data_IF_485020166971
#
_entry.id   IF_485020166971
#
_cell.length_a   1.000
_cell.length_b   1.000
_cell.length_c   1.000
_cell.angle_alpha   90.00
_cell.angle_beta   90.00
_cell.angle_gamma   90.00
#
_symmetry.space_group_name_H-M   'P 1'
#
loop_
_entity.id
_entity.type
_entity.pdbx_description
1 polymer ?
#
# COMPACT_ATOMS: atom_id res chain seq x y z
N UNK A 1 49.87 5.10 -57.88
CA UNK A 1 49.33 4.19 -57.15
C UNK A 1 49.28 4.74 -56.24
N UNK A 2 47.80 5.00 -55.59
CA UNK A 2 47.19 5.63 -54.36
C UNK A 2 46.84 4.97 -53.36
N UNK A 3 47.30 4.41 -52.21
CA UNK A 3 46.14 3.54 -51.32
C UNK A 3 45.56 4.40 -50.20
N UNK A 4 43.91 4.61 -50.70
CA UNK A 4 42.89 4.99 -50.27
C UNK A 4 42.65 4.10 -48.82
N UNK A 5 43.03 4.60 -47.74
CA UNK A 5 42.54 3.96 -46.30
C UNK A 5 41.02 4.58 -45.90
N UNK A 6 40.41 3.11 -46.10
CA UNK A 6 38.45 3.10 -45.25
C UNK A 6 39.07 3.71 -43.90
N UNK A 7 38.74 4.31 -43.33
CA UNK A 7 38.53 4.94 -42.06
C UNK A 7 36.76 4.13 -41.70
N UNK A 8 36.47 3.19 -40.83
CA UNK A 8 35.92 2.94 -40.94
C UNK A 8 35.52 3.61 -39.44
N UNK A 9 33.98 4.15 -39.65
CA UNK A 9 33.47 5.10 -38.57
C UNK A 9 33.05 3.78 -37.16
N UNK A 10 33.58 4.84 -36.24
CA UNK A 10 33.42 3.85 -34.81
C UNK A 10 32.47 4.26 -34.71
N UNK A 11 30.51 3.94 -34.87
CA UNK A 11 29.38 4.18 -34.36
C UNK A 11 30.12 4.34 -32.65
N UNK A 12 30.01 5.26 -32.12
CA UNK A 12 30.00 5.31 -30.78
C UNK A 12 28.68 4.87 -30.18
N UNK A 13 28.29 3.71 -29.64
CA UNK A 13 27.79 3.40 -29.04
C UNK A 13 27.82 4.11 -27.56
N UNK A 14 26.57 5.29 -27.53
CA UNK A 14 26.30 6.37 -26.72
C UNK A 14 25.40 5.45 -25.68
N UNK A 15 25.47 4.46 -24.96
CA UNK A 15 25.05 3.56 -23.63
C UNK A 15 24.62 5.11 -23.17
N UNK A 16 23.44 6.25 -23.22
CA UNK A 16 22.84 6.55 -22.62
C UNK A 16 23.14 6.42 -20.62
N UNK A 17 23.98 6.60 -20.32
CA UNK A 17 23.98 5.95 -18.70
C UNK A 17 23.07 6.82 -18.05
N UNK A 18 22.15 6.02 -17.72
CA UNK A 18 20.92 6.27 -16.71
C UNK A 18 22.01 6.78 -15.11
N UNK A 19 21.52 7.89 -14.84
CA UNK A 19 21.95 8.59 -13.70
C UNK A 19 21.57 7.41 -12.58
N UNK A 20 22.26 7.31 -11.37
CA UNK A 20 21.52 6.40 -10.53
C UNK A 20 20.53 7.06 -9.35
N UNK A 21 20.88 8.65 -9.16
CA UNK A 21 20.11 9.63 -8.75
C UNK A 21 20.32 11.37 -9.08
N UNK A 22 19.47 12.07 -8.66
CA UNK A 22 19.86 13.22 -8.50
C UNK A 22 19.52 14.04 -6.82
N UNK A 23 20.80 14.48 -7.00
CA UNK A 23 20.95 15.20 -5.34
C UNK A 23 19.94 16.29 -5.07
N UNK A 24 19.61 17.12 -6.47
CA UNK A 24 18.59 18.30 -6.55
C UNK A 24 17.82 18.45 -6.86
N UNK A 25 16.57 17.62 -6.18
CA UNK A 25 15.65 18.01 -6.91
C UNK A 25 14.91 19.37 -6.17
N UNK A 26 14.71 20.36 -6.32
CA UNK A 26 14.27 21.40 -5.68
C UNK A 26 12.54 21.00 -5.57
N UNK A 27 12.20 20.41 -4.56
CA UNK A 27 10.33 20.55 -3.97
C UNK A 27 9.99 21.51 -3.23
N UNK A 28 10.79 22.84 -3.10
CA UNK A 28 10.23 23.97 -2.20
C UNK A 28 9.09 24.61 -3.47
N UNK A 29 8.67 24.22 -4.29
CA UNK A 29 7.85 25.01 -5.25
C UNK A 29 6.55 24.29 -4.61
N UNK A 30 6.36 23.02 -4.52
CA UNK A 30 5.53 22.22 -3.96
C UNK A 30 4.93 22.08 -2.63
N UNK A 31 6.16 22.78 -2.24
CA UNK A 31 5.76 22.36 -0.15
C UNK A 31 5.10 23.60 -0.06
N UNK A 32 4.05 23.61 0.64
CA UNK A 32 2.81 24.72 1.80
C UNK A 32 3.31 25.02 2.90
N UNK A 33 4.35 26.15 3.31
CA UNK A 33 4.14 26.16 5.03
C UNK A 33 3.24 26.69 5.36
N UNK A 34 3.83 25.72 6.62
CA UNK A 34 2.65 26.34 7.85
C UNK A 34 3.02 27.63 8.84
N UNK A 35 2.12 28.54 8.80
CA UNK A 35 2.38 29.23 9.73
C UNK A 35 1.28 29.50 10.83
N UNK A 36 1.41 30.76 11.70
CA UNK A 36 0.46 30.59 12.56
C UNK A 36 -0.46 31.28 12.62
N UNK A 37 -0.95 31.93 11.02
CA UNK A 37 -2.03 32.40 10.49
C UNK A 37 -2.82 31.11 9.68
N UNK A 38 -2.39 30.18 9.37
CA UNK A 38 -3.27 28.74 8.84
C UNK A 38 -3.11 27.48 9.72
N UNK A 39 -2.05 27.36 10.71
CA UNK A 39 -2.26 26.49 11.66
C UNK A 39 -3.29 25.35 11.94
N UNK A 40 -4.61 26.37 12.18
CA UNK A 40 -5.81 25.89 12.59
C UNK A 40 -6.38 24.97 11.35
N UNK A 41 -5.93 25.53 10.19
CA UNK A 41 -6.85 24.82 8.76
C UNK A 41 -5.87 23.54 8.89
N UNK A 42 -4.87 23.48 9.26
CA UNK A 42 -3.76 22.11 9.34
C UNK A 42 -4.22 21.51 9.85
N UNK A 43 -4.58 21.56 11.41
CA UNK A 43 -4.48 20.55 12.25
C UNK A 43 -6.06 20.22 12.50
N UNK A 44 -7.35 21.23 11.75
CA UNK A 44 -8.46 20.87 11.65
C UNK A 44 -9.04 19.91 10.55
N UNK A 45 -8.29 20.01 9.00
CA UNK A 45 -7.64 19.10 8.29
C UNK A 45 -7.44 17.60 8.93
N UNK A 46 -6.25 17.67 9.27
CA UNK A 46 -5.80 16.42 9.84
C UNK A 46 -6.67 15.87 10.84
N UNK A 47 -7.38 16.57 11.64
CA UNK A 47 -8.32 15.36 12.44
C UNK A 47 -9.68 14.81 11.69
N UNK A 48 -10.00 15.84 10.84
CA UNK A 48 -10.96 15.61 9.61
C UNK A 48 -10.80 13.84 9.01
N UNK A 49 -9.43 14.35 8.39
CA UNK A 49 -8.95 12.94 7.45
C UNK A 49 -8.60 11.68 8.62
N UNK A 50 -7.96 11.85 9.76
CA UNK A 50 -8.11 10.91 11.16
C UNK A 50 -9.51 10.41 11.16
N UNK A 51 -10.41 11.19 11.26
CA UNK A 51 -11.66 10.50 12.04
C UNK A 51 -12.01 9.84 10.70
N UNK A 52 -12.12 10.09 9.51
CA UNK A 52 -12.31 9.31 8.10
C UNK A 52 -11.84 7.86 8.22
N UNK A 53 -10.34 7.98 8.26
CA UNK A 53 -9.40 6.68 8.31
C UNK A 53 -10.08 5.77 9.56
N UNK A 54 -10.59 6.25 10.61
CA UNK A 54 -10.84 5.54 11.68
C UNK A 54 -11.89 4.90 11.57
N UNK A 55 -12.65 5.60 10.49
CA UNK A 55 -14.30 5.06 10.20
C UNK A 55 -14.26 3.78 8.99
N UNK A 56 -13.43 4.44 8.11
CA UNK A 56 -12.88 3.21 7.11
C UNK A 56 -12.85 1.87 8.06
N UNK A 57 -11.67 2.38 8.62
CA UNK A 57 -11.30 1.07 9.22
C UNK A 57 -12.59 0.07 9.95
N UNK A 58 -13.03 1.23 11.00
CA UNK A 58 -14.19 0.20 11.73
C UNK A 58 -15.01 -0.22 10.50
N UNK A 59 -15.44 0.25 9.65
CA UNK A 59 -16.47 -0.35 8.43
C UNK A 59 -15.69 -1.53 8.19
N UNK A 60 -14.81 -1.23 7.45
CA UNK A 60 -13.94 -2.84 7.12
C UNK A 60 -13.57 -3.81 8.00
N UNK A 61 -13.53 -3.49 9.20
CA UNK A 61 -13.39 -4.90 10.44
C UNK A 61 -15.09 -5.29 10.57
N UNK A 62 -15.80 -4.20 10.61
CA UNK A 62 -17.25 -4.51 10.97
C UNK A 62 -17.76 -5.45 9.66
N UNK A 63 -17.57 -5.04 8.76
CA UNK A 63 -17.85 -6.26 7.41
C UNK A 63 -17.36 -7.31 7.71
N UNK A 64 -16.01 -7.80 7.79
CA UNK A 64 -15.44 -8.60 8.17
C UNK A 64 -15.80 -9.39 9.40
N UNK A 65 -16.24 -8.76 10.37
CA UNK A 65 -16.50 -9.75 11.86
C UNK A 65 -17.88 -9.73 11.84
N UNK A 66 -19.03 -8.60 11.94
CA UNK A 66 -20.27 -8.91 12.08
C UNK A 66 -21.63 -8.83 11.15
N UNK A 67 -21.21 -7.91 9.91
CA UNK A 67 -22.09 -7.86 9.00
C UNK A 67 -21.90 -7.62 7.37
N UNK A 68 -22.19 -7.98 6.57
CA UNK A 68 -22.11 -7.74 4.84
C UNK A 68 -23.21 -7.59 4.52
N UNK A 69 -23.64 -6.33 3.39
CA UNK A 69 -24.85 -6.02 3.05
C UNK A 69 -26.32 -7.09 3.77
N UNK A 70 -26.45 -6.81 4.61
CA UNK A 70 -27.54 -7.09 5.19
C UNK A 70 -27.38 -8.80 5.38
N UNK A 71 -26.21 -9.53 5.25
CA UNK A 71 -26.49 -10.92 5.65
C UNK A 71 -24.97 -10.74 6.56
N UNK A 72 -24.28 -12.28 6.76
CA UNK A 72 -23.42 -12.86 7.68
C UNK A 72 -22.06 -11.93 7.18
N UNK A 73 -21.17 -11.80 8.33
CA UNK A 73 -20.11 -11.45 8.47
C UNK A 73 -19.45 -11.93 6.70
N UNK A 74 -18.75 -11.23 6.68
CA UNK A 74 -18.19 -11.46 5.32
C UNK A 74 -17.09 -12.72 5.49
N UNK A 75 -16.28 -12.62 6.76
CA UNK A 75 -15.05 -13.76 6.98
C UNK A 75 -16.03 -15.26 7.15
N UNK A 76 -17.27 -15.62 7.65
CA UNK A 76 -18.35 -16.52 7.70
C UNK A 76 -18.59 -16.84 6.63
N UNK A 77 -18.95 -15.94 5.42
CA UNK A 77 -19.44 -16.10 3.87
C UNK A 77 -17.87 -16.47 3.26
N UNK A 78 -16.69 -16.33 3.73
CA UNK A 78 -15.30 -16.85 2.72
C UNK A 78 -15.13 -18.02 3.55
N UNK A 79 -15.65 -18.14 5.14
CA UNK A 79 -15.03 -19.67 5.37
C UNK A 79 -16.31 -21.04 4.78
N UNK A 80 -17.54 -20.57 4.81
CA UNK A 80 -18.48 -21.36 4.25
C UNK A 80 -19.16 -21.11 3.20
N UNK A 81 -18.30 -21.68 1.68
CA UNK A 81 -18.45 -21.39 0.38
C UNK A 81 -19.89 -22.30 0.53
N UNK A 82 -20.21 -22.30 -0.74
CA UNK A 82 -21.49 -23.45 -1.42
C UNK A 82 -22.26 -22.45 -2.60
N UNK A 83 -23.07 -24.07 -3.50
CA UNK A 83 -23.85 -23.22 -4.35
C UNK A 83 -24.79 -22.03 -3.78
N UNK A 84 -24.80 -21.69 -4.77
CA UNK A 84 -25.72 -20.00 -4.48
C UNK A 84 -25.44 -19.01 -3.18
N UNK A 85 -24.03 -18.94 -2.91
CA UNK A 85 -23.52 -18.03 -2.13
C UNK A 85 -22.87 -17.06 -2.30
N UNK A 86 -22.14 -16.30 -2.66
CA UNK A 86 -20.73 -15.30 -2.82
C UNK A 86 -19.35 -16.46 -2.79
N UNK A 87 -19.41 -17.07 -2.56
CA UNK A 87 -18.26 -18.66 -2.66
C UNK A 87 -18.80 -19.37 -3.12
N UNK A 88 -18.62 -20.10 -4.28
CA UNK A 88 -19.09 -21.11 -4.83
C UNK A 88 -18.74 -22.23 -3.96
N UNK A 89 -17.28 -22.38 -4.02
CA UNK A 89 -16.21 -23.25 -3.41
C UNK A 89 -15.42 -22.70 -2.78
N UNK A 90 -14.38 -23.65 -2.31
CA UNK A 90 -13.32 -23.29 -1.15
C UNK A 90 -12.07 -22.92 -2.41
N UNK A 91 -11.97 -23.78 -3.58
CA UNK A 91 -11.55 -23.45 -4.57
C UNK A 91 -11.41 -22.08 -5.18
N UNK A 92 -13.02 -21.35 -4.83
CA UNK A 92 -12.83 -20.27 -5.26
C UNK A 92 -12.28 -18.99 -4.37
N UNK A 93 -12.76 -19.29 -2.89
CA UNK A 93 -11.90 -18.80 -2.05
C UNK A 93 -10.40 -18.50 -2.03
N UNK A 94 -9.75 -20.21 -2.41
CA UNK A 94 -8.11 -19.97 -2.60
C UNK A 94 -8.42 -19.09 -3.74
N UNK A 95 -8.63 -19.32 -4.63
CA UNK A 95 -8.49 -18.75 -5.96
C UNK A 95 -8.14 -16.82 -5.93
N UNK A 96 -8.75 -16.50 -5.22
CA UNK A 96 -9.36 -14.83 -4.32
C UNK A 96 -7.92 -14.87 -3.87
N UNK A 97 -7.65 -16.01 -3.08
CA UNK A 97 -6.15 -14.92 -2.65
C UNK A 97 -5.38 -15.22 -3.04
N UNK A 98 -4.76 -16.22 -3.93
CA UNK A 98 -3.69 -15.87 -5.16
C UNK A 98 -3.89 -14.87 -5.70
N UNK A 99 -4.61 -14.25 -6.48
CA UNK A 99 -4.94 -13.23 -7.50
C UNK A 99 -4.59 -12.45 -6.68
N UNK A 100 -5.18 -12.20 -5.58
CA UNK A 100 -4.97 -10.87 -4.87
C UNK A 100 -3.16 -10.41 -4.07
N UNK A 101 -2.27 -12.18 -3.97
CA UNK A 101 -1.37 -12.22 -3.83
C UNK A 101 -0.59 -11.67 -4.95
N UNK A 102 -1.14 -11.99 -6.43
CA UNK A 102 -0.45 -12.07 -8.01
C UNK A 102 -0.31 -10.74 -8.15
N UNK A 103 -1.61 -9.45 -7.78
CA UNK A 103 -2.01 -8.41 -8.29
C UNK A 103 -1.15 -7.20 -7.51
N UNK A 104 -1.19 -7.31 -6.11
CA UNK A 104 -0.21 -6.46 -5.56
C UNK A 104 1.69 -6.81 -5.92
N UNK A 105 2.05 -8.14 -6.09
CA UNK A 105 3.48 -8.26 -6.66
C UNK A 105 3.55 -7.89 -7.70
N UNK A 106 2.29 -7.92 -8.97
CA UNK A 106 2.44 -7.37 -10.16
C UNK A 106 2.28 -5.43 -10.10
N UNK A 107 1.67 -4.94 -8.96
CA UNK A 107 1.50 -3.76 -8.53
C UNK A 107 2.62 -3.09 -8.29
N UNK A 108 3.42 -3.68 -6.93
CA UNK A 108 4.68 -2.72 -6.90
C UNK A 108 5.98 -3.24 -7.94
N UNK A 109 6.27 -4.42 -9.16
CA UNK A 109 6.85 -4.17 -9.65
C UNK A 109 6.51 -3.51 -10.71
N UNK A 110 5.14 -2.89 -11.27
CA UNK A 110 4.86 -2.13 -12.55
C UNK A 110 4.65 -0.67 -12.31
N UNK A 111 3.93 -0.91 -11.33
CA UNK A 111 3.16 0.77 -10.62
C UNK A 111 3.85 1.19 -10.02
N UNK A 112 4.04 0.69 -8.43
CA UNK A 112 4.58 1.63 -7.42
C UNK A 112 6.41 1.38 -7.60
N UNK A 113 7.34 0.78 -8.51
CA UNK A 113 8.48 0.67 -8.82
C UNK A 113 8.66 0.91 -9.82
N UNK A 114 8.13 0.20 -10.85
CA UNK A 114 8.51 0.76 -12.40
C UNK A 114 7.98 1.85 -12.90
N UNK A 115 6.91 2.11 -12.64
CA UNK A 115 6.42 4.09 -13.17
C UNK A 115 7.42 4.66 -13.03
N UNK A 116 7.89 4.78 -11.58
CA UNK A 116 8.68 6.23 -10.99
C UNK A 116 10.03 5.49 -12.06
N UNK A 117 10.91 4.57 -12.03
CA UNK A 117 11.69 4.08 -12.58
C UNK A 117 11.85 4.19 -14.22
N UNK A 118 10.48 3.95 -14.75
CA UNK A 118 10.36 4.35 -16.37
C UNK A 118 10.37 5.62 -16.72
N UNK A 119 9.98 6.38 -15.89
CA UNK A 119 9.76 7.83 -16.03
C UNK A 119 11.45 8.28 -15.90
N UNK A 120 11.96 7.93 -14.68
CA UNK A 120 13.14 8.00 -14.92
C UNK A 120 14.43 8.04 -15.66
N UNK A 121 14.59 6.66 -16.50
CA UNK A 121 14.94 6.59 -17.39
C UNK A 121 14.71 7.15 -18.93
N UNK A 122 13.76 7.86 -19.20
CA UNK A 122 13.07 8.41 -19.80
C UNK A 122 13.50 9.79 -20.22
N UNK A 123 14.45 10.23 -18.80
CA UNK A 123 14.89 11.50 -18.51
C UNK A 123 13.57 12.44 -17.55
N UNK A 124 12.36 11.83 -17.63
CA UNK A 124 11.13 12.57 -16.76
C UNK A 124 11.60 12.88 -15.39
N UNK A 125 12.63 13.73 -14.26
CA UNK A 125 12.83 13.19 -13.58
C UNK A 125 12.05 13.76 -12.52
N UNK A 126 11.44 14.77 -12.77
CA UNK A 126 10.47 15.43 -11.70
C UNK A 126 9.35 14.95 -11.43
N UNK A 127 8.93 14.40 -12.60
CA UNK A 127 7.83 13.20 -12.33
C UNK A 127 7.89 11.86 -12.09
N UNK A 128 8.92 11.51 -12.33
CA UNK A 128 9.61 10.30 -11.49
C UNK A 128 9.20 10.23 -10.01
N UNK A 129 10.11 11.16 -9.75
CA UNK A 129 10.32 11.35 -7.99
C UNK A 129 8.52 11.56 -7.56
N UNK A 130 7.84 12.38 -8.41
CA UNK A 130 6.14 12.06 -8.13
C UNK A 130 5.47 11.33 -7.94
N UNK A 131 5.89 10.55 -9.14
CA UNK A 131 5.13 9.15 -9.11
C UNK A 131 5.48 8.00 -7.81
N UNK A 132 6.70 8.59 -6.92
CA UNK A 132 6.88 7.31 -6.00
C UNK A 132 6.16 8.07 -4.98
N UNK A 133 4.88 6.94 -4.40
CA UNK A 133 4.18 6.71 -2.88
C UNK A 133 4.89 6.82 -1.83
N UNK A 134 4.39 7.31 -0.87
CA UNK A 134 4.81 8.14 -0.01
C UNK A 134 6.04 8.64 0.56
N UNK A 135 6.39 9.61 -0.99
CA UNK A 135 7.39 10.37 -1.08
C UNK A 135 7.61 11.08 0.01
N UNK A 136 6.49 11.67 0.36
CA UNK A 136 6.77 13.15 1.86
C UNK A 136 7.45 12.15 2.84
N UNK A 137 6.76 11.09 2.98
CA UNK A 137 7.45 10.53 4.65
C UNK A 137 8.66 9.72 4.58
N UNK A 138 8.81 9.52 3.10
CA UNK A 138 10.39 8.66 2.48
C UNK A 138 10.01 7.16 2.80
N UNK A 139 8.88 6.92 3.21
CA UNK A 139 8.55 5.17 3.84
C UNK A 139 8.08 4.65 2.69
N UNK A 140 8.34 4.82 1.84
CA UNK A 140 8.30 3.88 0.07
C UNK A 140 8.82 2.42 0.37
N UNK A 141 10.16 2.23 0.73
CA UNK A 141 10.58 1.10 0.95
C UNK A 141 10.20 0.58 2.01
N UNK A 142 9.48 1.09 3.25
CA UNK A 142 8.68 0.15 4.33
C UNK A 142 7.12 -0.27 3.45
N UNK A 143 6.76 0.90 3.29
CA UNK A 143 5.35 0.06 2.58
C UNK A 143 5.76 -0.88 1.55
N UNK A 144 6.44 -1.07 0.31
CA UNK A 144 6.14 -2.01 -0.53
C UNK A 144 6.60 -3.42 0.20
N UNK A 145 8.31 -3.10 1.25
CA UNK A 145 8.21 -4.33 2.18
C UNK A 145 6.89 -4.89 2.49
N UNK A 146 6.37 -3.98 2.69
CA UNK A 146 5.02 -4.88 3.39
C UNK A 146 3.89 -5.09 2.65
N UNK A 147 3.57 -4.67 1.91
CA UNK A 147 2.91 -5.01 0.19
C UNK A 147 3.40 -6.50 0.08
N UNK A 148 5.06 -6.86 -0.07
CA UNK A 148 5.51 -8.67 -0.25
C UNK A 148 5.34 -9.46 0.75
N UNK A 149 5.16 -8.79 2.10
CA UNK A 149 4.91 -9.22 3.94
C UNK A 149 3.44 -9.49 3.60
N UNK A 150 2.55 -9.22 2.83
CA UNK A 150 0.98 -9.90 2.81
C UNK A 150 1.17 -10.88 2.03
N UNK A 151 1.70 -10.81 1.19
CA UNK A 151 1.86 -11.98 0.11
C UNK A 151 2.02 -13.60 1.02
N UNK A 152 3.34 -12.95 1.91
CA UNK A 152 4.48 -14.11 2.72
C UNK A 152 2.83 -14.37 4.03
N UNK A 153 2.49 -13.65 4.27
CA UNK A 153 1.25 -13.80 5.34
C UNK A 153 0.12 -14.48 4.81
N UNK A 154 -0.32 -13.98 3.56
CA UNK A 154 -1.51 -15.54 3.15
C UNK A 154 -0.70 -16.67 2.88
N UNK A 155 0.10 -16.81 2.56
CA UNK A 155 0.92 -18.07 1.97
C UNK A 155 1.69 -18.82 2.92
N UNK A 156 1.71 -18.18 4.01
CA UNK A 156 2.42 -19.30 5.31
C UNK A 156 1.66 -19.31 6.14
N UNK A 157 -0.08 -18.28 6.32
CA UNK A 157 -1.22 -18.39 7.14
C UNK A 157 -0.59 -17.94 8.76
N UNK A 158 0.08 -17.18 8.55
CA UNK A 158 0.47 -16.11 9.62
C UNK A 158 1.24 -14.94 9.78
N UNK A 159 1.05 -13.86 10.50
CA UNK A 159 1.45 -12.73 10.45
C UNK A 159 2.71 -12.69 11.32
N UNK A 160 3.27 -13.99 11.48
CA UNK A 160 4.68 -13.44 12.62
C UNK A 160 6.14 -14.20 11.35
N UNK A 161 5.89 -14.42 10.24
CA UNK A 161 6.70 -15.59 9.55
C UNK A 161 7.21 -16.76 9.80
N UNK A 162 6.08 -17.19 10.70
CA UNK A 162 6.23 -18.31 10.52
C UNK A 162 5.18 -19.49 9.94
N UNK A 163 5.17 -20.70 9.55
CA UNK A 163 4.19 -21.66 8.63
C UNK A 163 3.29 -22.00 9.49
N UNK A 164 1.71 -21.38 9.43
CA UNK A 164 1.23 -22.63 9.97
C UNK A 164 0.88 -24.61 9.48
N UNK A 165 0.37 -24.70 10.17
CA UNK A 165 -0.33 -26.13 9.78
C UNK A 165 -1.30 -26.15 8.72
N UNK A 166 -1.93 -25.88 8.56
CA UNK A 166 -2.87 -25.48 7.96
C UNK A 166 -2.73 -23.79 7.14
N UNK A 167 -1.61 -24.24 6.07
CA UNK A 167 -1.11 -23.15 4.83
C UNK A 167 -1.06 -23.66 3.70
N UNK A 168 -0.50 -22.93 2.61
CA UNK A 168 -0.48 -23.03 1.32
C UNK A 168 0.68 -23.47 1.35
N UNK A 169 2.00 -22.76 2.35
CA UNK A 169 2.66 -23.16 2.49
C UNK A 169 3.07 -24.42 2.57
N UNK A 170 2.50 -25.50 3.73
CA UNK A 170 2.57 -26.30 4.61
C UNK A 170 1.98 -27.57 3.22
N UNK A 171 0.88 -27.00 2.76
CA UNK A 171 0.03 -27.75 1.43
C UNK A 171 1.52 -28.22 0.76
N UNK A 172 1.98 -27.43 0.11
CA UNK A 172 2.96 -27.07 -1.26
C UNK A 172 4.28 -28.06 -0.48
N UNK A 173 4.79 -28.10 0.82
CA UNK A 173 5.67 -29.04 1.38
C UNK A 173 5.44 -30.63 1.46
N UNK A 174 4.14 -30.35 1.56
CA UNK A 174 3.67 -32.07 1.40
C UNK A 174 3.36 -32.95 0.36
N UNK A 175 3.09 -31.71 -0.96
CA UNK A 175 2.64 -32.27 -2.06
C UNK A 175 3.13 -31.70 -3.33
N UNK A 176 3.96 -30.74 -3.31
CA UNK A 176 5.05 -30.22 -4.19
C UNK A 176 6.08 -29.55 -4.05
N UNK A 177 6.72 -29.93 -3.02
CA UNK A 177 8.31 -29.18 -2.55
C UNK A 177 8.85 -28.47 -3.41
N UNK A 178 9.01 -28.65 -4.87
CA UNK A 178 9.64 -27.81 -5.86
C UNK A 178 8.84 -26.46 -6.05
N UNK A 179 7.82 -26.29 -6.12
CA UNK A 179 6.48 -25.04 -5.86
C UNK A 179 7.67 -24.83 -4.47
N UNK A 180 7.13 -25.22 -3.66
CA UNK A 180 7.02 -24.99 -2.24
C UNK A 180 8.78 -23.76 -1.89
N UNK A 181 9.91 -24.56 -2.38
CA UNK A 181 10.82 -23.88 -2.58
C UNK A 181 10.98 -22.54 -3.56
N UNK A 182 10.78 -23.00 -4.51
CA UNK A 182 10.57 -21.52 -5.43
C UNK A 182 9.60 -20.03 -5.06
N UNK A 183 8.35 -20.72 -4.48
CA UNK A 183 7.97 -19.79 -3.69
C UNK A 183 8.33 -18.85 -2.70
N UNK A 184 8.91 -19.86 -1.68
CA UNK A 184 9.40 -19.36 -0.61
C UNK A 184 10.67 -18.58 -1.02
N UNK A 185 11.57 -19.11 -1.90
CA UNK A 185 12.60 -17.99 -2.58
C UNK A 185 12.38 -16.99 -2.87
N UNK A 186 10.90 -16.97 -3.63
CA UNK A 186 10.63 -15.41 -4.60
C UNK A 186 9.97 -14.78 -3.59
N UNK A 187 9.73 -14.87 -2.84
CA UNK A 187 9.07 -14.19 -1.80
C UNK A 187 9.90 -13.51 -1.08
N UNK A 188 10.80 -13.78 -0.43
CA UNK A 188 12.30 -13.50 0.32
C UNK A 188 13.48 -13.10 -0.56
N UNK A 189 13.02 -13.25 -1.88
CA UNK A 189 13.94 -12.43 -3.08
C UNK A 189 13.64 -11.44 -2.93
N UNK A 190 11.66 -10.75 -3.01
CA UNK A 190 11.31 -10.05 -3.43
C UNK A 190 11.73 -8.87 -2.25
N UNK A 191 11.23 -9.50 -0.87
CA UNK A 191 11.85 -8.49 0.45
C UNK A 191 13.15 -8.27 0.50
N UNK A 192 13.90 -8.58 -0.03
CA UNK A 192 15.35 -8.33 -0.16
C UNK A 192 15.94 -7.68 -0.99
N UNK A 193 15.44 -7.67 -1.84
CA UNK A 193 15.59 -6.98 -3.08
C UNK A 193 14.99 -5.12 -2.81
N UNK A 194 13.80 -4.81 -2.42
CA UNK A 194 12.83 -3.73 -1.86
C UNK A 194 14.11 -3.15 -0.66
N UNK A 195 14.01 -4.44 0.30
CA UNK A 195 14.98 -3.38 1.45
C UNK A 195 16.26 -3.52 1.39
N UNK A 196 17.10 -4.17 0.13
CA UNK A 196 18.56 -3.80 -0.67
C UNK A 196 18.36 -2.30 -1.23
N UNK A 197 16.90 -1.45 -1.51
CA UNK A 197 17.00 0.21 -2.13
C UNK A 197 17.92 0.70 -1.03
N UNK A 198 18.50 1.92 -1.96
CA UNK A 198 18.64 2.84 -0.88
C UNK A 198 17.90 3.73 -0.53
N UNK A 199 17.89 4.17 0.78
CA UNK A 199 16.52 5.41 1.18
C UNK A 199 16.92 6.70 1.04
N UNK A 200 16.26 7.52 0.69
CA UNK A 200 15.42 7.38 0.37
C UNK A 200 14.89 7.01 -0.88
N UNK A 201 13.88 5.77 -1.45
CA UNK A 201 13.90 5.73 -3.08
C UNK A 201 13.59 6.65 -3.96
N UNK A 202 12.87 7.75 -3.67
CA UNK A 202 12.53 8.83 -4.36
C UNK A 202 14.38 9.45 -5.21
N UNK A 203 15.21 9.02 -4.55
CA UNK A 203 16.78 9.78 -4.76
C UNK A 203 17.65 8.62 -5.63
N UNK A 204 16.90 7.51 -5.70
CA UNK A 204 17.73 6.45 -5.96
C UNK A 204 17.26 5.48 -7.31
N UNK A 205 16.43 5.99 -7.78
CA UNK A 205 15.25 5.37 -8.65
C UNK A 205 15.94 5.05 -10.46
N UNK A 206 17.11 5.10 -10.71
CA UNK A 206 18.40 4.84 -11.62
C UNK A 206 19.39 4.01 -11.01
N UNK A 207 18.94 3.47 -9.93
CA UNK A 207 19.67 2.54 -9.37
C UNK A 207 19.96 0.97 -9.81
N UNK A 208 20.65 0.06 -9.52
CA UNK A 208 20.42 -0.93 -10.17
C UNK A 208 19.78 -2.12 -9.23
N UNK A 209 19.52 -1.31 -7.64
CA UNK A 209 19.02 -2.20 -6.52
C UNK A 209 17.77 -1.97 -6.90
N UNK A 210 16.97 -0.79 -7.58
CA UNK A 210 15.42 -0.23 -8.33
C UNK A 210 15.42 -1.36 -8.69
N UNK A 211 15.96 -1.82 -10.30
CA UNK A 211 15.18 -2.71 -11.39
C UNK A 211 15.62 -4.22 -10.49
N UNK A 212 16.76 -4.48 -9.80
CA UNK A 212 16.32 -6.18 -9.32
C UNK A 212 15.12 -6.32 -8.49
N UNK A 213 14.60 -5.06 -7.74
CA UNK A 213 13.06 -5.33 -6.95
C UNK A 213 12.33 -5.41 -7.70
N UNK A 214 12.28 -4.84 -8.51
CA UNK A 214 11.08 -4.75 -10.05
C UNK A 214 10.94 -5.84 -10.81
N UNK A 215 12.22 -6.40 -10.82
CA UNK A 215 12.47 -8.05 -11.62
C UNK A 215 12.14 -8.79 -10.65
N UNK A 216 12.22 -8.68 -9.20
CA UNK A 216 11.85 -9.95 -8.44
C UNK A 216 10.61 -9.81 -8.01
N UNK A 217 9.79 -8.72 -7.85
CA UNK A 217 8.56 -8.62 -8.22
C UNK A 217 7.79 -9.35 -9.45
N UNK A 218 8.15 -9.02 -10.31
CA UNK A 218 7.72 -9.78 -11.62
C UNK A 218 7.96 -11.10 -11.37
N UNK A 219 9.30 -11.92 -11.01
CA UNK A 219 9.33 -12.86 -11.10
C UNK A 219 8.34 -13.73 -9.83
N UNK A 220 8.05 -13.16 -9.27
CA UNK A 220 7.02 -13.81 -7.90
C UNK A 220 5.93 -13.59 -8.36
N UNK A 221 5.14 -12.48 -8.88
CA UNK A 221 4.23 -12.40 -9.90
C UNK A 221 3.99 -13.86 -11.18
N UNK A 222 5.22 -13.87 -11.62
CA UNK A 222 5.04 -15.33 -12.21
C UNK A 222 4.66 -16.48 -12.22
N UNK A 223 5.29 -16.30 -10.57
CA UNK A 223 5.64 -17.98 -9.54
C UNK A 223 3.69 -18.04 -9.23
N UNK A 224 3.14 -17.07 -8.79
CA UNK A 224 1.85 -17.34 -8.18
C UNK A 224 0.97 -17.36 -9.21
N UNK A 225 1.24 -16.84 -10.60
CA UNK A 225 -0.34 -17.10 -11.35
C UNK A 225 -0.44 -18.34 -12.33
N UNK A 226 1.11 -18.58 -12.81
CA UNK A 226 1.55 -19.62 -13.80
C UNK A 226 1.90 -21.03 -12.63
N UNK A 227 2.44 -20.94 -11.80
CA UNK A 227 2.65 -22.34 -10.98
C UNK A 227 1.89 -22.59 -9.94
N UNK A 228 1.91 -21.25 -8.69
CA UNK A 228 1.07 -21.59 -7.44
C UNK A 228 -0.30 -22.19 -8.21
N UNK A 229 -1.51 -20.91 -8.65
CA UNK A 229 -2.59 -20.95 -9.36
C UNK A 229 -3.51 -22.24 -9.63
N UNK A 230 -2.78 -22.84 -10.40
CA UNK A 230 -2.57 -24.26 -11.10
C UNK A 230 -3.04 -25.54 -10.49
N UNK A 231 -2.15 -25.29 -9.30
CA UNK A 231 -2.15 -26.53 -8.47
C UNK A 231 -2.94 -26.23 -7.06
N UNK A 232 -2.85 -24.93 -6.37
CA UNK A 232 -3.61 -24.87 -5.57
C UNK A 232 -5.67 -25.07 -5.92
N UNK A 233 -5.64 -24.82 -7.20
CA UNK A 233 -7.01 -24.73 -8.08
C UNK A 233 -7.20 -26.24 -8.49
N UNK A 234 -6.57 -27.23 -8.28
CA UNK A 234 -6.41 -28.90 -8.61
C UNK A 234 -6.25 -29.34 -7.29
N UNK A 235 -6.63 -28.58 -5.97
CA UNK A 235 -6.63 -28.79 -4.60
C UNK A 235 -7.97 -29.54 -4.32
N UNK A 236 -8.15 -30.54 -3.67
CA UNK A 236 -9.44 -31.05 -3.10
C UNK A 236 -10.01 -29.94 -1.93
N UNK A 237 -11.50 -29.66 -2.01
CA UNK A 237 -12.35 -29.10 -0.98
C UNK A 237 -11.73 -29.31 0.15
N UNK A 238 -11.42 -30.57 0.49
CA UNK A 238 -11.26 -30.77 2.19
C UNK A 238 -9.54 -30.62 2.19
N UNK A 239 -8.60 -30.54 1.24
CA UNK A 239 -7.39 -29.79 1.99
C UNK A 239 -7.50 -28.46 2.15
N UNK A 240 -8.14 -27.38 0.98
CA UNK A 240 -8.36 -26.01 1.04
C UNK A 240 -8.89 -25.39 2.08
N UNK A 241 -10.31 -26.20 2.62
CA UNK A 241 -11.12 -25.33 3.97
C UNK A 241 -10.26 -25.13 4.93
N UNK A 242 -9.21 -25.82 5.16
CA UNK A 242 -8.59 -25.73 6.63
C UNK A 242 -7.48 -24.58 6.60
N UNK A 243 -6.95 -24.46 5.15
CA UNK A 243 -6.47 -23.38 4.77
C UNK A 243 -7.34 -22.21 4.68
N UNK A 244 -8.15 -21.80 4.41
CA UNK A 244 -9.12 -20.89 3.97
C UNK A 244 -9.34 -20.82 5.40
N UNK A 245 -9.85 -21.17 6.65
CA UNK A 245 -10.20 -21.32 7.79
C UNK A 245 -9.26 -20.47 8.73
N UNK A 246 -7.77 -20.70 8.48
CA UNK A 246 -6.66 -20.12 9.18
C UNK A 246 -6.15 -19.15 8.46
N UNK A 247 -6.22 -18.48 7.28
CA UNK A 247 -5.98 -17.56 6.78
C UNK A 247 -6.90 -16.58 7.02
N UNK A 248 -8.42 -16.75 7.63
CA UNK A 248 -9.21 -15.81 7.38
C UNK A 248 -9.25 -15.49 8.83
N UNK A 249 -8.86 -16.54 10.12
CA UNK A 249 -9.01 -16.34 11.41
C UNK A 249 -7.29 -15.58 12.03
N UNK A 250 -6.22 -16.55 10.89
CA UNK A 250 -5.12 -16.01 11.83
C UNK A 250 -4.56 -14.26 11.14
N UNK A 251 -4.58 -14.45 9.62
CA UNK A 251 -4.30 -13.11 9.02
C UNK A 251 -5.15 -12.19 8.55
N UNK A 252 -6.42 -12.43 7.85
CA UNK A 252 -7.17 -11.51 7.46
C UNK A 252 -8.08 -10.38 8.98
N UNK A 253 -8.34 -11.56 9.77
CA UNK A 253 -9.41 -10.73 10.74
C UNK A 253 -8.38 -10.29 11.87
N UNK A 254 -6.95 -10.67 12.42
CA UNK A 254 -6.03 -9.69 13.35
C UNK A 254 -5.75 -8.50 12.17
N UNK A 255 -5.44 -8.48 11.07
CA UNK A 255 -4.81 -7.26 10.81
C UNK A 255 -5.53 -6.40 10.50
N UNK A 256 -6.88 -6.56 10.11
CA UNK A 256 -8.45 -5.49 10.44
C UNK A 256 -8.69 -5.08 11.74
N UNK A 257 -8.47 -5.98 12.80
CA UNK A 257 -8.16 -5.53 14.02
C UNK A 257 -7.28 -4.45 14.14
N UNK A 258 -5.99 -4.94 14.20
CA UNK A 258 -4.73 -3.80 13.93
C UNK A 258 -4.72 -2.69 13.53
N UNK A 259 -5.68 -2.49 12.19
CA UNK A 259 -5.68 -1.28 10.93
C UNK A 259 -6.64 -0.44 11.97
N UNK A 260 -7.98 -0.89 12.62
CA UNK A 260 -8.76 -0.04 13.47
C UNK A 260 -8.13 0.33 14.77
N UNK A 261 -7.27 -0.48 15.71
CA UNK A 261 -6.67 -0.30 16.36
C UNK A 261 -5.78 0.69 16.58
N UNK A 262 -5.03 0.68 15.72
CA UNK A 262 -3.65 1.66 15.30
C UNK A 262 -4.07 3.32 14.92
N UNK A 263 -5.33 3.09 13.81
CA UNK A 263 -6.11 4.26 13.17
C UNK A 263 -6.43 5.12 14.30
N UNK A 264 -7.22 4.09 15.27
CA UNK A 264 -7.99 4.92 16.54
C UNK A 264 -6.55 5.81 17.49
N UNK A 265 -5.37 4.82 17.81
CA UNK A 265 -4.38 5.20 18.58
C UNK A 265 -3.72 6.93 17.26
N UNK A 266 -3.51 6.78 15.86
CA UNK A 266 -3.42 7.61 15.06
C UNK A 266 -4.39 8.92 15.60
N UNK A 267 -5.77 8.65 15.60
CA UNK A 267 -6.39 9.42 15.70
C UNK A 267 -6.43 10.69 16.96
N UNK A 268 -6.13 9.73 18.12
CA UNK A 268 -5.87 10.14 19.10
C UNK A 268 -4.55 11.40 19.25
N UNK A 269 -3.58 10.55 18.42
CA UNK A 269 -2.32 11.85 18.22
C UNK A 269 -2.61 12.64 17.83
N UNK A 270 -3.20 12.43 16.78
CA UNK A 270 -3.79 13.91 15.52
C UNK A 270 -4.39 14.82 16.69
N UNK A 271 -5.46 14.57 17.59
CA UNK A 271 -6.47 15.33 18.20
C UNK A 271 -5.45 16.08 19.67
N UNK A 272 -4.49 15.21 19.55
CA UNK A 272 -3.71 15.56 20.86
C UNK A 272 -2.59 17.11 20.21
N UNK A 273 -2.19 16.76 18.72
CA UNK A 273 -1.82 17.82 18.25
C UNK A 273 -2.32 19.38 17.83
N UNK A 274 -3.61 18.68 17.46
CA UNK A 274 -4.47 19.74 17.10
C UNK A 274 -4.83 20.27 18.82
N UNK A 275 -5.27 20.04 19.37
CA UNK A 275 -5.26 21.03 20.94
C UNK A 275 -4.14 21.78 21.38
N UNK A 276 -2.78 20.88 21.32
CA UNK A 276 -1.51 21.52 21.78
C UNK A 276 -1.17 22.60 21.00
N UNK A 277 -1.54 22.46 19.52
CA UNK A 277 -1.42 23.67 18.81
C UNK A 277 -2.16 24.81 18.93
N UNK A 278 -3.64 24.16 19.48
CA UNK A 278 -4.28 25.50 19.94
C UNK A 278 -4.17 26.34 21.63
N UNK A 279 -3.20 25.48 22.11
CA UNK A 279 -3.67 25.96 23.11
C UNK A 279 -1.44 26.59 22.88
N UNK A 280 -0.71 26.35 21.79
CA UNK A 280 0.65 27.48 21.81
C UNK A 280 -0.45 28.50 21.45
N UNK A 281 -1.28 28.52 20.37
CA UNK A 281 -1.47 29.58 19.98
C UNK A 281 -2.31 30.85 20.91
N UNK A 282 -2.90 29.79 22.04
CA UNK A 282 -3.57 30.90 23.66
C UNK A 282 -2.31 31.12 24.11
N UNK A 283 -1.29 31.29 23.85
CA UNK A 283 0.33 30.90 24.64
C UNK A 283 0.76 30.15 25.96
N UNK A 284 -0.07 29.61 26.22
CA UNK A 284 -0.21 28.38 26.98
C UNK A 284 1.05 27.46 27.18
N UNK A 285 1.33 26.78 25.14
CA UNK A 285 2.17 26.18 25.24
C UNK A 285 3.21 26.55 24.10
N UNK A 286 4.66 25.75 24.08
CA UNK A 286 5.33 25.68 23.15
C UNK A 286 5.74 25.50 22.14
N UNK A 287 6.61 26.37 20.83
CA UNK A 287 6.85 25.29 19.88
C UNK A 287 7.38 24.06 20.28
N UNK A 288 7.92 23.83 21.08
CA UNK A 288 8.60 22.66 21.38
C UNK A 288 7.62 21.87 22.19
N UNK A 289 6.12 21.98 22.43
CA UNK A 289 5.34 21.05 22.60
C UNK A 289 4.61 21.02 21.47
N UNK A 290 4.36 21.64 20.59
CA UNK A 290 3.65 21.07 19.47
C UNK A 290 4.34 20.22 18.43
N UNK A 291 5.87 20.44 18.43
CA UNK A 291 7.25 19.77 18.00
C UNK A 291 6.99 18.34 18.30
N UNK A 292 6.87 17.99 19.59
CA UNK A 292 7.07 16.93 20.22
C UNK A 292 5.14 16.28 20.11
N UNK A 293 4.04 16.94 20.07
CA UNK A 293 3.09 16.11 19.86
C UNK A 293 2.72 15.96 18.38
N UNK A 294 3.58 16.52 17.15
CA UNK A 294 3.47 16.36 15.79
C UNK A 294 4.61 15.28 15.48
N UNK A 295 5.65 15.00 16.45
CA UNK A 295 6.45 13.84 16.23
C UNK A 295 5.86 12.12 16.93
N UNK A 296 4.90 12.37 17.70
CA UNK A 296 3.79 11.31 18.03
C UNK A 296 2.92 10.82 17.34
N UNK A 297 2.31 12.30 16.51
CA UNK A 297 1.18 11.59 15.41
C UNK A 297 1.84 11.27 14.05
N UNK A 298 3.40 11.76 13.94
CA UNK A 298 4.27 11.01 12.67
C UNK A 298 4.17 9.52 12.64
N UNK A 299 4.75 9.24 13.94
CA UNK A 299 5.39 8.09 14.40
C UNK A 299 4.00 7.04 14.75
N UNK A 300 3.26 7.40 14.93
CA UNK A 300 2.02 6.51 15.07
C UNK A 300 1.10 6.41 13.55
N UNK A 301 0.93 7.62 12.73
CA UNK A 301 1.10 7.41 10.94
C UNK A 301 1.58 6.03 10.83
N UNK A 302 2.85 5.81 10.89
CA UNK A 302 4.15 4.80 10.58
C UNK A 302 3.48 3.87 10.94
N UNK A 303 2.86 3.30 12.33
CA UNK A 303 2.24 2.25 13.04
C UNK A 303 1.17 2.11 12.19
N UNK A 304 0.29 2.80 11.94
CA UNK A 304 -1.09 3.06 11.42
C UNK A 304 -1.24 2.03 10.04
N UNK A 305 -0.47 2.94 9.54
CA UNK A 305 -0.06 2.65 7.63
C UNK A 305 0.65 0.52 7.73
N UNK A 306 0.84 0.43 8.38
CA UNK A 306 1.85 -1.09 8.46
C UNK A 306 0.24 -1.89 8.71
N UNK A 307 -0.57 -2.20 9.28
CA UNK A 307 -1.56 -2.94 8.66
C UNK A 307 -2.37 -3.19 7.64
N UNK A 308 -2.66 -1.72 7.14
CA UNK A 308 -2.96 -1.44 5.78
C UNK A 308 -1.99 -1.89 4.68
N UNK A 309 -0.85 -1.80 4.62
CA UNK A 309 0.38 -2.41 4.14
C UNK A 309 0.33 -3.66 3.88
N UNK A 310 0.66 -4.41 4.92
CA UNK A 310 0.33 -6.06 5.04
C UNK A 310 -1.13 -6.16 4.62
N UNK A 311 -2.32 -5.78 4.46
CA UNK A 311 -3.61 -6.44 3.98
C UNK A 311 -3.52 -6.34 2.45
N UNK A 312 -2.78 -5.69 1.79
CA UNK A 312 -2.98 -5.75 0.15
C UNK A 312 -3.17 -6.46 -0.37
N UNK A 313 -2.18 -8.09 -0.08
CA UNK A 313 -2.46 -9.05 -1.25
C UNK A 313 -4.54 -9.60 -0.63
N UNK A 314 -5.19 -9.05 -0.04
CA UNK A 314 -6.77 -9.00 0.32
C UNK A 314 -7.60 -7.81 0.42
N UNK A 315 -7.34 -7.20 -0.23
CA UNK A 315 -8.21 -5.82 -0.92
C UNK A 315 -9.59 -6.39 -1.39
N UNK A 316 -9.92 -7.47 -1.55
CA UNK A 316 -11.19 -7.64 -2.49
C UNK A 316 -12.03 -7.78 -1.25
N UNK A 317 -13.80 -8.35 -1.63
CA UNK A 317 -14.80 -8.11 -1.32
C UNK A 317 -15.39 -6.82 -0.60
N UNK A 318 -15.67 -6.42 0.87
CA UNK A 318 -15.90 -5.38 1.45
C UNK A 318 -14.81 -4.26 1.06
N UNK A 319 -13.59 -4.23 0.84
CA UNK A 319 -12.83 -3.23 0.62
C UNK A 319 -13.36 -2.24 -1.00
N UNK A 320 -12.99 -3.61 -1.71
CA UNK A 320 -13.58 -3.43 -3.36
C UNK A 320 -14.75 -2.71 -3.69
N UNK A 321 -15.27 -3.21 -2.66
CA UNK A 321 -17.19 -3.17 -3.33
C UNK A 321 -17.79 -1.63 -2.56
N UNK A 322 -16.80 -1.20 -1.28
CA UNK A 322 -17.73 -0.14 -0.90
C UNK A 322 -16.17 1.06 -1.09
N UNK A 323 -15.24 0.96 -1.93
CA UNK A 323 -14.39 1.95 -2.60
C UNK A 323 -13.44 2.51 -1.26
N UNK A 324 -13.03 1.52 -0.35
CA UNK A 324 -12.16 1.53 0.86
C UNK A 324 -10.76 1.61 0.69
N UNK A 325 -10.35 1.10 -0.51
CA UNK A 325 -9.15 1.21 -0.84
C UNK A 325 -8.70 2.81 -1.06
N UNK A 326 -9.66 3.58 -2.12
CA UNK A 326 -9.40 4.56 -2.60
C UNK A 326 -9.37 6.09 -1.50
N UNK A 327 -10.16 5.33 -0.27
CA UNK A 327 -10.58 6.36 0.93
C UNK A 327 -9.85 6.24 1.74
N UNK A 328 -8.72 5.06 1.66
CA UNK A 328 -8.02 5.16 2.73
C UNK A 328 -6.80 5.44 2.19
N UNK A 329 -6.06 4.87 0.95
CA UNK A 329 -4.59 4.92 0.24
C UNK A 329 -4.65 5.63 -0.72
N UNK A 330 -5.61 6.39 -1.20
CA UNK A 330 -5.86 7.04 -2.37
C UNK A 330 -3.89 7.82 -3.59
N UNK A 331 -2.96 7.24 -4.55
CA UNK A 331 -2.20 8.28 -4.97
C UNK A 331 -2.55 7.68 -6.26
N UNK A 332 -2.15 9.01 -7.02
CA UNK A 332 -1.07 10.01 -6.67
C UNK A 332 -2.40 11.34 -5.98
N UNK A 333 -1.45 12.03 -5.00
CA UNK A 333 -2.46 12.64 -4.45
C UNK A 333 -2.62 13.87 -5.32
N UNK A 334 -3.85 14.92 -5.72
CA UNK A 334 -4.15 15.80 -6.02
C UNK A 334 -3.65 16.96 -5.12
N UNK A 335 -2.48 17.31 -4.99
CA UNK A 335 -2.37 18.48 -4.31
C UNK A 335 -2.45 19.81 -4.59
N UNK A 336 -3.44 20.56 -5.85
CA UNK A 336 -3.99 21.64 -5.87
C UNK A 336 -5.21 21.19 -5.34
N UNK A 337 -5.82 20.28 -5.15
CA UNK A 337 -7.31 19.85 -4.15
C UNK A 337 -7.27 19.72 -3.14
N UNK A 338 -6.04 19.67 -2.61
CA UNK A 338 -5.38 19.20 -0.93
C UNK A 338 -5.23 20.78 -0.85
N UNK A 339 -4.44 21.69 -1.36
CA UNK A 339 -3.83 23.55 -1.13
C UNK A 339 -5.39 23.99 -1.17
N UNK A 340 -6.38 23.67 -2.05
CA UNK A 340 -7.75 24.62 -2.03
C UNK A 340 -8.71 24.25 -1.43
N UNK A 341 -8.64 22.70 -0.57
CA UNK A 341 -9.52 22.28 0.68
C UNK A 341 -8.96 23.03 1.75
N UNK A 342 -7.40 22.82 1.96
CA UNK A 342 -6.70 23.44 3.09
C UNK A 342 -6.89 24.81 3.19
N UNK A 343 -7.03 25.74 2.14
CA UNK A 343 -7.40 27.37 2.23
C UNK A 343 -8.59 27.34 2.62
N UNK A 344 -9.77 26.61 2.17
CA UNK A 344 -11.15 27.17 2.22
C UNK A 344 -11.66 26.98 3.82
N UNK A 345 -10.68 26.30 4.62
CA UNK A 345 -11.25 25.97 6.29
C UNK A 345 -12.67 24.86 5.94
N UNK A 346 -13.29 24.53 5.16
CA UNK A 346 -14.16 23.42 5.01
C UNK A 346 -13.96 22.05 4.67
N UNK A 347 -13.65 21.37 5.77
CA UNK A 347 -13.43 20.37 5.47
C UNK A 347 -14.57 18.74 6.55
N UNK A 348 -15.47 19.04 6.40
CA UNK A 348 -16.71 18.52 6.01
C UNK A 348 -17.88 18.11 4.91
N UNK A 349 -17.02 18.13 3.70
CA UNK A 349 -17.47 17.64 2.46
C UNK A 349 -16.09 16.25 2.09
N UNK A 350 -15.51 16.00 2.74
CA UNK A 350 -14.51 15.00 2.49
C UNK A 350 -15.42 13.29 2.93
N UNK A 351 -16.37 13.73 2.41
CA UNK A 351 -17.61 12.14 2.14
C UNK A 351 -18.60 12.78 1.28
N UNK A 352 -18.60 10.82 0.64
CA UNK A 352 -19.60 11.03 -0.58
C UNK A 352 -21.02 10.35 -0.18
N UNK A 353 -21.90 10.47 -0.85
CA UNK A 353 -23.80 9.81 -0.50
C UNK A 353 -23.90 8.60 -1.73
N UNK A 354 -24.10 7.62 -1.01
CA UNK A 354 -25.09 6.45 -1.95
C UNK A 354 -23.90 5.07 -2.02
N UNK A 355 -24.57 4.72 -3.02
CA UNK A 355 -23.39 3.40 -3.09
C UNK A 355 -21.84 3.91 -4.21
N UNK A 356 -20.85 2.81 -3.84
CA UNK A 356 -19.84 3.46 -4.68
C UNK A 356 -19.95 2.47 -6.04
N UNK A 357 -19.37 4.09 -6.69
CA UNK A 357 -19.16 4.01 -8.39
C UNK A 357 -17.65 4.19 -8.44
N UNK A 358 -17.08 2.79 -8.81
CA UNK A 358 -15.55 3.73 -9.90
C UNK A 358 -15.57 4.56 -10.51
N UNK A 359 -16.39 5.22 -11.66
CA UNK A 359 -16.68 5.62 -12.47
C UNK A 359 -17.28 6.89 -12.06
N UNK A 360 -17.57 7.28 -10.72
CA UNK A 360 -17.85 8.27 -10.51
C UNK A 360 -17.04 9.77 -9.91
N UNK A 361 -16.67 10.43 -10.88
CA UNK A 361 -15.62 11.55 -11.06
C UNK A 361 -15.76 12.21 -9.33
N UNK A 362 -16.89 12.33 -9.11
CA UNK A 362 -17.45 13.13 -7.35
C UNK A 362 -17.07 12.32 -6.65
N UNK A 363 -16.89 11.39 -6.52
CA UNK A 363 -16.58 10.22 -5.54
C UNK A 363 -14.82 10.50 -5.77
N UNK A 364 -14.39 9.83 -7.11
CA UNK A 364 -12.84 9.96 -7.02
C UNK A 364 -12.03 11.15 -6.30
N UNK A 365 -12.94 12.69 -6.87
CA UNK A 365 -12.59 13.89 -6.34
C UNK A 365 -12.37 13.98 -4.57
N UNK A 366 -13.62 13.11 -3.87
CA UNK A 366 -13.42 13.22 -2.82
C UNK A 366 -12.31 12.43 -1.74
N UNK A 367 -11.85 10.99 -2.96
CA UNK A 367 -11.20 10.45 -2.27
C UNK A 367 -9.91 10.86 -2.56
N UNK A 368 -9.27 11.61 -3.27
CA UNK A 368 -7.72 12.22 -3.46
C UNK A 368 -7.76 13.10 -2.64
N UNK A 369 -8.77 13.46 -1.81
CA UNK A 369 -8.30 14.61 -0.77
C UNK A 369 -8.15 13.78 0.86
N UNK A 370 -8.61 12.81 0.88
CA UNK A 370 -8.40 12.05 2.33
C UNK A 370 -7.57 10.96 2.28
N UNK A 371 -7.38 10.33 3.32
CA UNK A 371 -6.87 9.24 3.58
C UNK A 371 -5.40 9.33 3.97
N UNK A 372 -4.44 7.97 4.11
CA UNK A 372 -3.00 8.32 4.31
C UNK A 372 -2.17 9.08 3.79
N UNK A 373 -2.10 9.48 2.64
CA UNK A 373 -1.24 9.98 1.85
C UNK A 373 -1.56 11.76 1.96
N UNK A 374 -3.20 11.58 2.34
CA UNK A 374 -3.66 13.30 2.73
C UNK A 374 -2.67 13.73 4.06
N UNK A 375 -2.99 12.37 5.00
CA UNK A 375 -1.95 12.72 6.21
C UNK A 375 -0.60 12.47 6.55
N UNK A 376 -0.22 12.38 5.51
CA UNK A 376 1.33 12.45 4.65
C UNK A 376 1.66 13.46 4.58
N UNK A 377 0.91 14.14 4.00
CA UNK A 377 1.29 15.41 3.34
C UNK A 377 0.97 16.59 4.09
N UNK A 378 -0.12 16.74 5.21
CA UNK A 378 -0.41 17.65 6.40
C UNK A 378 0.15 16.95 7.17
#
# INVERSE_FOLDING_TARGET
MGLTTFTACDEENNEKTIPEGIADVNFEEDQTVVTDANLTNWVQYSVQVANLLTKDASDLKNAWTDSYNGGDAFSEQFKNPGTGKTFASYSNCVQQIIEGCADIANEVGTAKIGEPRDLWEKGSYKDAVYAVESWYSFHSIDDYTNNILSIRNAVYGTRNGEQAAQSVASYLKANNVSLYNSLVTKINTAVNAIQGIKSPLRSFLGSNTVLAAQDACSALEKVLTNDLKPVMMAASEEDLKPIIVNYTDHVVLPTYADLLADNTALNTAIRTLANTAGEYQAGTKTVADVNQAFKTAATQWITAREPWETSEAFLFGPVADKGLDPNMDSWPLDVDALKNTLASGKFDNLTWEGEFDEDDETIAAVQNVRGFHTLEFL
#
